data_IF_362939534305
#
_entry.id   IF_362939534305
#
_cell.length_a   1.000
_cell.length_b   1.000
_cell.length_c   1.000
_cell.angle_alpha   90.00
_cell.angle_beta   90.00
_cell.angle_gamma   90.00
#
_symmetry.space_group_name_H-M   'P 1'
#
loop_
_entity.id
_entity.type
_entity.pdbx_description
1 polymer ?
#
# COMPACT_ATOMS: atom_id res chain seq x y z
N UNK A 1 7.14 4.88 36.85
CA UNK A 1 6.10 5.80 36.13
C UNK A 1 5.60 6.97 36.49
N UNK A 2 5.14 8.13 35.50
CA UNK A 2 4.89 9.22 35.97
C UNK A 2 3.08 9.64 36.84
N UNK A 3 3.02 10.23 37.68
CA UNK A 3 2.05 10.07 38.07
C UNK A 3 1.25 11.32 37.89
N UNK A 4 1.82 12.34 37.18
CA UNK A 4 1.30 13.60 36.37
C UNK A 4 1.84 13.32 34.78
N UNK A 5 1.24 14.47 34.48
CA UNK A 5 1.72 15.13 32.89
C UNK A 5 3.35 14.86 32.85
N UNK A 6 3.24 14.63 31.47
CA UNK A 6 4.76 14.14 31.31
C UNK A 6 4.79 14.81 29.26
N UNK A 7 5.64 15.64 29.83
CA UNK A 7 5.83 16.55 28.17
C UNK A 7 7.27 15.96 27.76
N UNK A 8 7.41 16.29 26.80
CA UNK A 8 8.66 15.49 25.67
C UNK A 8 8.66 16.46 24.64
N UNK A 9 9.63 17.21 25.01
CA UNK A 9 10.31 18.65 24.13
C UNK A 9 11.59 18.54 23.71
N UNK A 10 12.01 19.07 22.27
CA UNK A 10 13.54 19.16 21.62
C UNK A 10 13.55 20.35 21.80
N UNK A 11 14.68 20.73 22.23
CA UNK A 11 15.18 22.74 22.24
C UNK A 11 15.68 22.93 20.76
N UNK A 12 15.98 22.19 20.24
CA UNK A 12 16.21 22.49 19.16
C UNK A 12 16.40 21.46 17.84
N UNK A 13 15.81 20.53 17.74
CA UNK A 13 15.91 19.27 16.40
C UNK A 13 14.67 18.50 16.51
N UNK A 14 14.96 17.38 15.87
CA UNK A 14 13.67 16.79 15.83
C UNK A 14 13.58 15.50 17.46
N UNK A 15 12.17 15.04 17.62
CA UNK A 15 12.13 13.64 18.33
C UNK A 15 11.69 12.63 17.39
N UNK A 16 12.83 11.34 17.07
CA UNK A 16 12.81 10.90 16.63
C UNK A 16 12.37 9.50 17.52
N UNK A 17 11.26 8.72 17.39
CA UNK A 17 11.02 7.90 18.02
C UNK A 17 10.93 6.04 17.26
N UNK A 18 12.07 5.34 17.49
CA UNK A 18 11.97 4.33 16.81
C UNK A 18 11.91 2.95 17.97
N UNK A 19 11.10 2.21 17.39
CA UNK A 19 11.22 0.82 18.83
C UNK A 19 11.29 -0.56 17.28
N UNK A 20 11.84 -1.70 18.10
CA UNK A 20 12.69 -2.33 16.91
C UNK A 20 11.35 -3.79 16.65
N UNK A 21 10.15 -3.62 17.52
CA UNK A 21 9.27 -4.37 17.55
C UNK A 21 7.52 -3.52 16.97
N UNK A 22 7.56 -2.89 18.23
CA UNK A 22 6.01 -1.81 17.91
C UNK A 22 5.76 -0.69 18.64
N UNK A 23 5.79 0.35 18.29
CA UNK A 23 5.44 1.70 19.41
C UNK A 23 3.82 1.78 19.55
N UNK A 24 3.52 1.67 20.67
CA UNK A 24 2.21 1.87 20.97
C UNK A 24 2.05 3.14 22.31
N UNK A 25 1.03 3.68 22.08
CA UNK A 25 0.76 5.59 22.51
C UNK A 25 -0.36 4.78 22.89
N UNK A 26 -1.22 4.39 23.83
CA UNK A 26 -2.09 3.64 24.84
C UNK A 26 -2.70 5.46 25.47
N UNK A 27 -4.15 5.41 26.02
CA UNK A 27 -4.63 6.40 27.00
C UNK A 27 -5.26 5.27 27.97
N UNK A 28 -5.35 5.94 28.91
CA UNK A 28 -6.53 5.27 29.63
C UNK A 28 -7.73 5.02 29.69
N UNK A 29 -8.29 5.81 28.84
CA UNK A 29 -9.71 5.83 28.32
C UNK A 29 -9.68 4.84 26.90
N UNK A 30 -8.52 3.88 26.95
CA UNK A 30 -8.64 2.72 25.51
C UNK A 30 -8.47 3.31 24.28
N UNK A 31 -8.25 4.61 24.18
CA UNK A 31 -7.96 4.76 23.00
C UNK A 31 -6.30 4.41 22.48
N UNK A 32 -5.74 3.94 21.80
CA UNK A 32 -4.58 3.72 21.29
C UNK A 32 -4.06 4.21 20.01
N UNK A 33 -2.56 4.02 19.40
CA UNK A 33 -2.17 4.03 18.48
C UNK A 33 -1.04 3.66 17.99
N UNK A 34 -1.54 2.44 17.37
CA UNK A 34 -0.17 0.95 17.38
C UNK A 34 0.58 1.18 16.00
N UNK A 35 1.80 1.44 15.62
CA UNK A 35 3.19 1.19 14.88
C UNK A 35 3.49 0.07 14.89
N UNK A 36 2.79 -0.97 13.67
CA UNK A 36 3.72 -2.26 13.55
C UNK A 36 3.55 -2.96 12.49
N UNK A 37 5.02 -3.70 12.45
CA UNK A 37 4.52 -4.35 11.21
C UNK A 37 4.66 -3.46 9.59
N UNK A 38 4.69 -2.25 9.99
CA UNK A 38 4.66 -1.41 8.56
C UNK A 38 3.65 -0.92 8.49
N UNK A 39 2.49 -1.09 9.66
CA UNK A 39 0.97 -0.70 9.32
C UNK A 39 0.64 0.25 10.57
N UNK A 40 -0.17 1.39 10.75
CA UNK A 40 -0.12 2.01 11.80
C UNK A 40 -1.77 2.30 12.06
N UNK A 41 -2.22 1.58 13.25
CA UNK A 41 -3.70 1.25 13.53
C UNK A 41 -4.09 2.23 14.65
N UNK A 42 -4.69 2.78 14.35
CA UNK A 42 -6.02 3.81 15.00
C UNK A 42 -6.94 3.30 15.14
N UNK A 43 -6.93 3.10 16.78
CA UNK A 43 -8.20 2.49 17.55
C UNK A 43 -8.78 3.64 18.61
N UNK A 44 -9.72 3.78 18.68
CA UNK A 44 -10.74 4.69 19.74
C UNK A 44 -12.18 3.91 20.14
N UNK A 45 -12.71 3.67 21.58
CA UNK A 45 -13.59 3.47 21.55
C UNK A 45 -14.99 3.81 20.99
N UNK A 46 -14.66 5.49 20.79
CA UNK A 46 -14.85 6.34 20.47
C UNK A 46 -15.38 6.83 18.79
N UNK A 47 -15.62 7.77 18.49
CA UNK A 47 -15.47 8.64 16.95
C UNK A 47 -13.87 8.85 17.13
N UNK A 48 -13.64 8.23 15.85
CA UNK A 48 -12.14 8.87 15.04
C UNK A 48 -12.38 10.24 14.62
N UNK A 49 -12.33 11.65 14.66
CA UNK A 49 -12.51 12.86 14.52
C UNK A 49 -11.31 13.41 13.84
N UNK A 50 -10.65 13.77 12.33
CA UNK A 50 -10.16 14.04 11.58
C UNK A 50 -10.41 15.91 11.39
N UNK A 51 -9.64 16.58 11.85
CA UNK A 51 -9.50 17.90 11.72
C UNK A 51 -8.67 18.58 10.32
N UNK A 52 -8.84 18.03 9.91
CA UNK A 52 -8.37 18.68 8.16
C UNK A 52 -8.41 19.27 7.03
N UNK A 53 -8.42 20.10 6.26
CA UNK A 53 -8.80 21.00 5.30
C UNK A 53 -8.52 19.79 3.96
N UNK A 54 -7.90 18.89 4.26
CA UNK A 54 -8.25 17.91 2.90
C UNK A 54 -7.68 16.99 3.35
N UNK A 55 -8.51 15.40 3.07
CA UNK A 55 -8.17 14.34 3.70
C UNK A 55 -8.17 13.60 2.33
N UNK A 56 -6.89 13.68 1.92
CA UNK A 56 -6.44 12.75 0.78
C UNK A 56 -6.37 11.31 0.72
N UNK A 57 -7.20 10.29 1.20
CA UNK A 57 -6.77 8.91 1.10
C UNK A 57 -6.23 8.13 -0.22
N UNK A 58 -5.10 8.18 -0.61
CA UNK A 58 -4.65 7.74 -2.01
C UNK A 58 -5.05 6.23 -1.60
N UNK A 59 -5.61 5.52 -2.62
CA UNK A 59 -5.63 3.94 -2.56
C UNK A 59 -4.64 3.70 -3.65
N UNK A 60 -4.59 2.23 -3.03
CA UNK A 60 -3.28 1.53 -4.27
C UNK A 60 -3.61 1.97 -5.80
N UNK A 61 -2.59 2.98 -6.16
CA UNK A 61 -2.75 2.71 -7.58
C UNK A 61 -2.30 1.87 -8.64
N UNK A 62 -3.26 1.29 -9.32
CA UNK A 62 -3.13 0.27 -10.19
C UNK A 62 -2.16 0.78 -11.57
N UNK A 63 -0.69 0.58 -11.87
CA UNK A 63 -0.39 0.85 -13.24
C UNK A 63 -0.88 -0.29 -14.07
N UNK A 64 -1.35 0.53 -15.17
CA UNK A 64 -1.99 0.11 -16.85
C UNK A 64 -0.34 -0.18 -17.29
N UNK A 65 0.02 -1.90 -17.27
CA UNK A 65 1.18 -2.20 -18.19
C UNK A 65 0.00 -2.56 -19.36
N UNK A 66 1.05 -1.55 -20.59
CA UNK A 66 -0.11 -1.92 -21.48
C UNK A 66 0.85 -3.40 -22.27
N UNK A 67 -0.50 -4.43 -22.34
CA UNK A 67 0.14 -5.86 -23.39
C UNK A 67 0.86 -5.18 -24.44
N UNK A 68 1.83 -5.78 -24.73
CA UNK A 68 2.97 -5.56 -26.29
C UNK A 68 1.82 -6.58 -27.52
N UNK A 69 1.44 -5.41 -28.29
CA UNK A 69 1.05 -4.83 -29.32
C UNK A 69 1.51 -6.39 -30.33
N UNK A 70 0.84 -7.83 -30.47
CA UNK A 70 1.14 -8.98 -31.22
C UNK A 70 1.30 -8.36 -32.60
N UNK A 71 2.54 -8.86 -33.34
CA UNK A 71 3.10 -8.19 -34.81
C UNK A 71 1.42 -8.98 -35.23
N UNK A 72 0.88 -7.77 -36.54
CA UNK A 72 -0.29 -8.33 -37.36
C UNK A 72 0.16 -9.09 -38.73
N UNK A 73 1.07 -9.11 -38.81
CA UNK A 73 1.71 -9.92 -39.94
C UNK A 73 2.44 -11.28 -39.54
N UNK A 74 1.81 -12.10 -39.52
CA UNK A 74 2.90 -13.38 -39.45
C UNK A 74 2.74 -14.05 -40.72
N UNK A 75 4.12 -14.47 -40.77
CA UNK A 75 4.04 -15.45 -41.93
C UNK A 75 3.07 -16.86 -41.96
N UNK A 76 2.59 -17.21 -42.86
CA UNK A 76 1.82 -17.98 -43.32
C UNK A 76 2.47 -19.14 -42.88
N UNK A 77 3.73 -19.28 -42.89
CA UNK A 77 3.95 -20.73 -42.40
C UNK A 77 4.45 -20.84 -41.26
N UNK A 78 4.59 -19.75 -40.49
CA UNK A 78 4.76 -19.77 -38.37
C UNK A 78 3.21 -20.14 -38.00
N UNK A 79 2.06 -19.14 -38.79
CA UNK A 79 0.61 -19.56 -38.35
C UNK A 79 0.11 -21.16 -38.54
N UNK A 80 0.76 -21.48 -39.72
CA UNK A 80 0.56 -23.22 -39.65
C UNK A 80 1.47 -24.34 -38.97
N UNK A 81 2.43 -23.65 -38.11
CA UNK A 81 3.38 -24.13 -37.42
C UNK A 81 2.95 -23.77 -36.08
N UNK A 82 2.63 -22.94 -36.17
CA UNK A 82 1.92 -22.49 -34.38
C UNK A 82 0.40 -23.21 -34.32
N UNK A 83 -0.04 -23.48 -35.11
CA UNK A 83 -1.35 -24.15 -34.80
C UNK A 83 -1.23 -25.72 -34.76
N UNK A 84 -0.18 -26.05 -35.81
CA UNK A 84 0.13 -27.86 -35.55
C UNK A 84 0.68 -27.49 -34.18
N UNK A 85 1.69 -26.95 -33.51
CA UNK A 85 2.36 -27.31 -32.25
C UNK A 85 1.40 -26.94 -30.94
N UNK A 86 0.52 -26.64 -31.04
CA UNK A 86 -0.93 -26.11 -30.09
C UNK A 86 -0.53 -25.01 -29.56
N UNK A 87 0.26 -23.92 -30.14
CA UNK A 87 0.95 -22.84 -29.29
C UNK A 87 -0.55 -21.94 -29.03
N UNK A 88 -0.26 -21.09 -28.09
CA UNK A 88 -1.51 -20.52 -27.50
C UNK A 88 -1.18 -19.21 -28.51
N UNK A 89 -0.53 -18.93 -29.51
CA UNK A 89 0.21 -17.43 -29.83
C UNK A 89 -0.72 -17.76 -31.53
N UNK A 90 -1.46 -19.30 -31.75
CA UNK A 90 -2.22 -19.13 -33.07
C UNK A 90 -3.41 -18.27 -32.81
N UNK A 91 -3.27 -17.08 -33.31
CA UNK A 91 -4.28 -16.07 -33.49
C UNK A 91 -5.33 -17.17 -34.11
N UNK A 92 -7.11 -16.81 -34.11
CA UNK A 92 -8.07 -17.70 -34.74
C UNK A 92 -8.05 -16.43 -35.63
N UNK A 93 -7.70 -17.08 -37.38
CA UNK A 93 -7.87 -15.73 -38.13
C UNK A 93 -9.45 -15.52 -38.19
N UNK A 94 -9.61 -14.33 -39.24
CA UNK A 94 -11.09 -13.55 -39.09
C UNK A 94 -11.64 -14.76 -40.52
#
# INVERSE_FOLDING_TARGET
>A
QAREEVNIVSAAAHIDWAAAKSIRLSTAGGANITIEGGNITVQCPGKITVHAGKKSFDGPSRASYPLPVMPRSICKECLLNAARSGSPFAAKGE
#
